data_IF_450305336390
#
_entry.id   IF_450305336390
#
_cell.length_a   1.000
_cell.length_b   1.000
_cell.length_c   1.000
_cell.angle_alpha   90.00
_cell.angle_beta   90.00
_cell.angle_gamma   90.00
#
_symmetry.space_group_name_H-M   'P 1'
#
loop_
_entity.id
_entity.type
_entity.pdbx_description
1 polymer ?
#
# COMPACT_ATOMS: atom_id res chain seq x y z
N UNK A 1 -2.78 -13.98 -12.17
CA UNK A 1 -1.71 -13.80 -10.59
C UNK A 1 -0.61 -13.37 -11.03
N UNK A 2 -1.19 -11.78 -10.38
CA UNK A 2 0.02 -10.63 -10.59
C UNK A 2 0.59 -10.87 -9.25
N UNK A 3 2.15 -11.62 -9.62
CA UNK A 3 3.34 -11.27 -8.77
C UNK A 3 4.60 -10.14 -8.97
N UNK A 4 4.45 -9.48 -8.28
CA UNK A 4 5.85 -8.21 -8.66
C UNK A 4 6.02 -7.37 -9.58
N UNK A 5 4.36 -6.70 -10.22
CA UNK A 5 4.43 -6.20 -11.79
C UNK A 5 4.98 -4.82 -11.51
N UNK A 6 5.08 -4.39 -10.70
CA UNK A 6 6.02 -3.14 -10.03
C UNK A 6 7.08 -3.09 -9.42
N UNK A 7 7.87 -4.38 -9.68
CA UNK A 7 9.15 -4.40 -8.86
C UNK A 7 10.35 -3.65 -9.15
N UNK A 8 10.35 -3.60 -10.83
CA UNK A 8 11.47 -3.00 -11.53
C UNK A 8 10.88 -2.21 -12.44
N UNK A 9 10.11 -0.96 -12.24
CA UNK A 9 9.28 0.34 -12.73
C UNK A 9 10.13 1.53 -11.96
N UNK A 10 11.17 2.35 -12.36
CA UNK A 10 10.89 3.50 -11.76
C UNK A 10 9.85 4.35 -11.80
N UNK A 11 9.82 4.50 -11.16
CA UNK A 11 8.65 6.23 -10.43
C UNK A 11 7.64 6.81 -11.25
N UNK A 12 8.52 7.30 -12.63
CA UNK A 12 7.88 8.07 -14.09
C UNK A 12 7.01 6.55 -14.33
N UNK A 13 7.72 5.44 -14.63
CA UNK A 13 7.21 4.75 -14.74
C UNK A 13 6.09 3.72 -14.44
N UNK A 14 5.93 4.12 -13.16
CA UNK A 14 5.17 3.29 -12.42
C UNK A 14 3.26 3.83 -12.52
N UNK A 15 3.60 4.93 -12.66
CA UNK A 15 1.78 5.11 -12.98
C UNK A 15 1.62 4.66 -14.31
N UNK A 16 1.90 4.49 -15.49
CA UNK A 16 1.72 4.42 -16.71
C UNK A 16 1.96 2.64 -16.41
N UNK A 17 2.20 1.75 -15.51
CA UNK A 17 2.13 0.48 -15.75
C UNK A 17 1.13 0.18 -14.54
N UNK A 18 0.87 1.03 -13.99
CA UNK A 18 -0.72 0.76 -13.23
C UNK A 18 -1.34 0.79 -13.55
N UNK A 19 -1.52 2.05 -14.83
CA UNK A 19 -2.99 2.49 -15.85
C UNK A 19 -2.79 1.26 -16.75
N UNK A 20 -1.93 0.53 -17.49
CA UNK A 20 -1.98 -0.63 -18.13
C UNK A 20 -2.60 -1.64 -17.46
N UNK A 21 -1.96 -1.96 -15.82
CA UNK A 21 -2.67 -3.05 -15.23
C UNK A 21 -4.03 -2.98 -14.92
N UNK A 22 -4.88 -1.65 -14.98
CA UNK A 22 -5.65 -1.16 -14.79
C UNK A 22 -6.69 -1.59 -16.21
N UNK A 23 -6.14 -1.32 -16.68
CA UNK A 23 -6.89 -1.51 -18.19
C UNK A 23 -6.62 -2.76 -18.71
N UNK A 24 -5.75 -3.30 -18.18
CA UNK A 24 -5.84 -5.05 -18.76
C UNK A 24 -7.13 -5.77 -17.40
N UNK A 25 -6.95 -5.54 -16.10
CA UNK A 25 -7.70 -6.08 -15.05
C UNK A 25 -9.25 -5.80 -14.97
N UNK A 26 -9.92 -4.99 -16.06
CA UNK A 26 -11.45 -5.04 -16.66
C UNK A 26 -11.98 -5.90 -16.72
N UNK A 27 -13.38 -6.43 -16.41
CA UNK A 27 -13.78 -7.53 -16.35
C UNK A 27 -13.36 -8.90 -16.50
N UNK A 28 -12.07 -9.31 -15.38
CA UNK A 28 -11.71 -10.14 -15.10
C UNK A 28 -11.83 -10.29 -13.46
N UNK A 29 -11.36 -11.09 -13.01
CA UNK A 29 -10.91 -11.62 -11.78
C UNK A 29 -9.68 -11.18 -11.47
N UNK A 30 -8.99 -10.49 -10.85
CA UNK A 30 -7.84 -10.42 -10.49
C UNK A 30 -7.20 -10.35 -8.90
N UNK A 31 -6.05 -11.47 -8.98
CA UNK A 31 -5.59 -12.61 -7.33
C UNK A 31 -4.37 -11.64 -7.65
N UNK A 32 -3.98 -10.73 -7.03
CA UNK A 32 -2.36 -10.09 -7.23
C UNK A 32 -1.63 -10.15 -5.72
N UNK A 33 -0.75 -10.52 -5.53
CA UNK A 33 0.24 -10.31 -4.53
C UNK A 33 1.37 -9.13 -4.20
N UNK A 34 1.16 -8.28 -3.35
CA UNK A 34 1.53 -7.33 -3.45
C UNK A 34 2.35 -7.04 -2.50
N UNK A 35 3.95 -6.05 -2.79
CA UNK A 35 4.76 -5.62 -2.15
C UNK A 35 4.84 -4.36 -2.12
N UNK A 36 4.08 -3.56 -2.70
CA UNK A 36 3.83 -2.14 -2.37
C UNK A 36 2.03 -1.70 -1.91
N UNK A 37 2.49 -1.31 -0.93
CA UNK A 37 0.98 -1.03 -0.65
C UNK A 37 -0.26 0.11 -0.98
N UNK A 38 0.75 0.87 -2.02
CA UNK A 38 0.26 1.86 -3.30
C UNK A 38 -0.86 1.34 -3.83
N UNK A 39 -0.62 0.15 -4.13
CA UNK A 39 -1.76 -0.45 -5.30
C UNK A 39 -2.86 -0.92 -4.68
N UNK A 40 -2.59 -1.73 -3.48
CA UNK A 40 -3.51 -2.19 -2.43
C UNK A 40 -4.33 -1.35 -2.04
N UNK A 41 -4.31 -0.34 -2.10
CA UNK A 41 -5.50 0.33 -1.08
C UNK A 41 -6.53 1.19 -2.75
N UNK A 42 -6.33 0.67 -3.76
CA UNK A 42 -7.21 0.34 -4.78
C UNK A 42 -8.24 -1.53 -5.14
N UNK A 43 -7.74 -2.03 -4.54
CA UNK A 43 -8.64 -3.64 -3.95
C UNK A 43 -10.02 -3.40 -3.69
N UNK A 44 -10.81 -3.78 -4.34
CA UNK A 44 -12.43 -4.02 -4.14
C UNK A 44 -12.19 -5.08 -2.57
N UNK A 45 -11.40 -5.96 -2.38
CA UNK A 45 -11.21 -6.81 -1.53
C UNK A 45 -9.38 -7.43 -1.11
N UNK A 46 -9.22 -6.38 0.56
CA UNK A 46 -7.58 -7.08 0.43
C UNK A 46 -7.65 -8.24 1.39
N UNK A 47 -6.99 -8.98 1.61
CA UNK A 47 -6.74 -10.24 2.41
C UNK A 47 -5.47 -10.23 3.08
N UNK A 48 -5.09 -9.96 4.16
CA UNK A 48 -4.17 -9.75 5.27
C UNK A 48 -3.88 -10.58 6.12
N UNK A 49 -2.59 -11.55 5.53
CA UNK A 49 -2.11 -12.78 6.16
C UNK A 49 -1.00 -12.53 6.79
N UNK A 50 -1.00 -13.16 8.44
CA UNK A 50 0.09 -13.31 9.09
C UNK A 50 -0.16 -14.88 9.67
N UNK A 51 1.90 -15.32 10.09
CA UNK A 51 1.71 -16.50 9.89
C UNK A 51 1.10 -17.75 9.59
N UNK A 52 0.84 -17.60 8.10
CA UNK A 52 0.52 -18.37 7.36
C UNK A 52 -0.98 -18.57 7.58
N UNK A 53 -2.02 -17.53 8.63
CA UNK A 53 -3.65 -17.18 8.99
C UNK A 53 -4.09 -15.92 8.17
N UNK A 54 -4.74 -16.91 7.43
CA UNK A 54 -5.72 -15.32 7.08
C UNK A 54 -6.63 -14.33 8.57
N UNK A 55 -5.52 -12.86 9.06
CA UNK A 55 -6.21 -12.24 10.11
C UNK A 55 -7.11 -11.08 9.69
N UNK A 56 -7.19 -10.27 8.55
CA UNK A 56 -7.93 -9.32 8.35
C UNK A 56 -8.61 -9.20 6.74
N UNK A 57 -9.91 -9.14 6.67
CA UNK A 57 -10.04 -9.00 5.12
C UNK A 57 -11.45 -7.71 5.21
N UNK A 58 -11.21 -6.94 4.18
CA UNK A 58 -12.19 -5.85 4.06
C UNK A 58 -11.30 -5.15 2.88
N UNK A 59 -11.79 -3.75 2.23
CA UNK A 59 -11.63 -2.89 1.36
C UNK A 59 -10.53 -1.89 2.59
N UNK A 60 -9.92 -1.40 1.64
CA UNK A 60 -8.89 0.00 2.77
C UNK A 60 -9.46 0.60 3.75
N UNK A 61 -10.77 1.30 3.11
CA UNK A 61 -11.31 2.10 3.89
C UNK A 61 -11.65 1.31 5.78
N UNK A 62 -12.11 0.24 4.92
CA UNK A 62 -12.77 -0.45 6.28
C UNK A 62 -11.71 -1.30 7.17
N UNK A 63 -10.16 -1.58 6.37
CA UNK A 63 -9.51 -2.24 7.61
C UNK A 63 -8.75 -1.37 8.11
N UNK A 64 -8.55 0.22 7.54
CA UNK A 64 -8.40 1.33 8.36
C UNK A 64 -9.10 1.65 9.72
N UNK A 65 -10.16 1.96 9.21
CA UNK A 65 -11.07 1.93 10.05
C UNK A 65 -11.61 0.68 11.52
N UNK A 66 -11.31 -0.14 11.47
CA UNK A 66 -11.15 -1.20 12.11
C UNK A 66 -9.88 -0.83 13.24
N UNK A 67 -8.87 -0.32 12.98
CA UNK A 67 -7.75 -0.36 14.13
C UNK A 67 -6.57 -1.21 13.98
N UNK A 68 -6.93 -2.17 12.89
CA UNK A 68 -6.22 -3.54 13.14
C UNK A 68 -4.32 -3.34 12.39
N UNK A 69 -4.13 -4.80 12.18
CA UNK A 69 -2.24 -5.36 11.68
C UNK A 69 -2.59 -4.26 10.54
N UNK A 70 -3.80 -4.08 9.70
CA UNK A 70 -3.50 -3.56 7.91
C UNK A 70 -3.03 -1.91 8.49
N UNK A 71 -4.00 -1.50 9.26
CA UNK A 71 -3.64 -0.12 9.93
C UNK A 71 -2.08 0.28 10.16
N UNK A 72 -1.46 -0.62 11.14
CA UNK A 72 0.15 -0.75 11.78
C UNK A 72 0.73 -0.76 10.37
N UNK A 73 0.53 -1.90 9.43
CA UNK A 73 1.27 -2.07 8.02
C UNK A 73 1.24 -0.67 7.31
N UNK A 74 0.03 -0.27 7.19
CA UNK A 74 0.04 1.07 6.50
C UNK A 74 0.56 2.04 6.75
N UNK A 75 0.83 2.36 8.08
CA UNK A 75 1.76 3.57 8.68
C UNK A 75 3.09 3.19 8.75
N UNK A 76 3.29 1.92 8.79
CA UNK A 76 4.94 1.73 8.72
C UNK A 76 5.43 2.24 7.11
N UNK A 77 3.90 1.53 6.45
CA UNK A 77 4.50 1.87 4.87
C UNK A 77 4.70 3.20 4.39
N UNK A 78 4.00 4.30 4.90
CA UNK A 78 4.35 5.30 4.87
C UNK A 78 5.47 6.01 5.32
N UNK A 79 5.43 5.99 6.52
CA UNK A 79 6.98 6.17 7.34
C UNK A 79 8.54 5.60 6.16
N UNK A 80 8.06 4.88 6.02
CA UNK A 80 9.21 4.42 5.18
C UNK A 80 9.12 5.07 3.89
N UNK A 81 8.36 5.25 3.08
CA UNK A 81 8.16 6.51 2.10
C UNK A 81 8.66 7.81 2.40
N UNK A 82 8.84 7.83 3.29
CA UNK A 82 9.06 9.25 3.99
C UNK A 82 10.25 9.55 4.47
N UNK A 83 11.12 8.17 4.88
CA UNK A 83 12.46 8.15 5.29
C UNK A 83 13.59 9.08 5.08
N UNK A 84 13.38 10.31 5.32
CA UNK A 84 14.73 11.05 4.54
C UNK A 84 16.22 10.67 4.84
N UNK A 85 17.39 10.44 4.62
CA UNK A 85 18.66 9.80 5.39
C UNK A 85 19.43 11.06 5.53
N UNK A 86 19.05 11.43 6.87
CA UNK A 86 20.25 12.66 7.49
C UNK A 86 19.21 13.65 8.06
N UNK A 87 17.65 13.21 8.42
CA UNK A 87 16.85 14.04 9.21
C UNK A 87 16.80 13.74 10.71
N UNK A 88 17.64 14.61 11.89
CA UNK A 88 17.07 14.69 12.65
C UNK A 88 15.51 14.57 12.88
N UNK A 89 15.34 13.71 14.31
CA UNK A 89 13.93 13.88 14.77
C UNK A 89 13.08 15.15 15.47
N UNK A 90 13.61 15.94 15.25
CA UNK A 90 13.10 17.70 15.87
C UNK A 90 11.67 18.53 14.94
N UNK A 91 12.04 18.03 14.01
CA UNK A 91 11.19 19.56 13.41
C UNK A 91 9.57 18.76 13.24
N UNK A 92 8.80 17.77 13.24
CA UNK A 92 7.43 17.82 12.86
C UNK A 92 6.71 18.22 13.93
N UNK A 93 6.98 18.88 15.42
CA UNK A 93 6.17 19.03 16.48
C UNK A 93 5.88 21.01 16.06
N UNK A 94 6.46 21.61 15.31
CA UNK A 94 6.13 23.00 15.00
C UNK A 94 5.39 23.35 14.48
N UNK A 95 4.83 22.51 13.47
CA UNK A 95 4.02 23.21 11.77
C UNK A 95 2.25 22.84 12.35
N UNK A 96 1.74 23.29 13.71
CA UNK A 96 0.76 22.30 13.99
C UNK A 96 0.29 23.77 14.85
N UNK A 97 1.10 24.80 15.00
CA UNK A 97 0.72 25.70 16.08
C UNK A 97 0.94 27.55 15.35
N UNK A 98 0.80 27.67 14.06
CA UNK A 98 0.69 29.27 12.97
C UNK A 98 -0.85 29.01 12.50
#
# INVERSE_FOLDING_TARGET
>A
MLDEATAFADPENEAALIKALAAAMRGRTVIMVAHRLSMVTQADVILLFSDGQLREMGNHTQLLAQGGLYQRLWQHYQQAQHWVPGGTQEEVVENERQ
#
